data_IF_713484736576
#
_entry.id   IF_713484736576
#
_cell.length_a   1.000
_cell.length_b   1.000
_cell.length_c   1.000
_cell.angle_alpha   90.00
_cell.angle_beta   90.00
_cell.angle_gamma   90.00
#
_symmetry.space_group_name_H-M   'P 1'
#
loop_
_entity.id
_entity.type
_entity.pdbx_description
1 polymer ?
#
# COMPACT_ATOMS: atom_id res chain seq x y z
N UNK A 1 8.59 -66.27 -19.38
CA UNK A 1 8.20 -66.13 -20.52
C UNK A 1 6.96 -65.50 -20.72
N UNK A 2 6.62 -64.53 -21.93
CA UNK A 2 5.43 -64.29 -22.42
C UNK A 2 4.68 -63.47 -21.36
N UNK A 3 4.93 -61.78 -22.02
CA UNK A 3 4.88 -61.42 -23.29
C UNK A 3 2.96 -61.48 -23.30
N UNK A 4 2.50 -60.71 -22.58
CA UNK A 4 1.26 -60.10 -23.29
C UNK A 4 0.40 -59.28 -22.53
N UNK A 5 0.36 -58.34 -22.90
CA UNK A 5 -0.86 -57.14 -22.81
C UNK A 5 -0.44 -56.13 -23.98
N UNK A 6 -0.57 -57.12 -24.83
CA UNK A 6 -1.60 -56.36 -26.45
C UNK A 6 -2.59 -55.61 -25.81
N UNK A 7 -3.33 -55.18 -26.03
CA UNK A 7 -4.57 -54.42 -26.51
C UNK A 7 -4.59 -52.83 -26.13
N UNK A 8 -4.56 -52.32 -26.76
CA UNK A 8 -5.48 -50.39 -27.32
C UNK A 8 -4.46 -50.08 -27.89
N UNK A 9 -4.34 -50.29 -29.67
CA UNK A 9 -5.31 -49.62 -30.47
C UNK A 9 -5.25 -47.95 -30.89
N UNK A 10 -4.66 -47.13 -31.85
CA UNK A 10 -4.19 -48.04 -32.81
C UNK A 10 -3.96 -46.26 -33.76
N UNK A 11 -2.96 -46.19 -34.76
CA UNK A 11 -2.26 -45.55 -35.36
C UNK A 11 -3.24 -45.61 -36.88
N UNK A 12 -4.32 -44.50 -36.77
CA UNK A 12 -4.97 -44.08 -38.51
C UNK A 12 -5.13 -42.82 -37.98
N UNK A 13 -4.87 -41.97 -39.14
CA UNK A 13 -3.94 -42.16 -40.19
C UNK A 13 -3.97 -40.90 -40.94
N UNK A 14 -2.82 -40.58 -41.16
CA UNK A 14 -2.37 -39.03 -42.45
C UNK A 14 -3.29 -39.70 -43.65
N UNK A 15 -3.85 -38.30 -44.29
CA UNK A 15 -4.65 -38.15 -45.55
C UNK A 15 -6.29 -37.81 -45.28
N UNK A 16 -6.81 -36.81 -45.17
CA UNK A 16 -7.07 -36.22 -46.21
C UNK A 16 -7.21 -34.69 -46.19
N UNK A 17 -6.30 -34.08 -47.44
CA UNK A 17 -6.63 -33.17 -48.28
C UNK A 17 -5.93 -31.56 -47.25
N UNK A 18 -5.01 -31.76 -47.71
CA UNK A 18 -4.46 -29.96 -48.29
C UNK A 18 -5.64 -29.29 -49.61
N UNK A 19 -6.55 -28.50 -49.35
CA UNK A 19 -6.91 -27.84 -50.13
C UNK A 19 -7.81 -26.63 -49.17
N UNK A 20 -6.56 -25.03 -49.98
CA UNK A 20 -7.45 -24.06 -49.55
C UNK A 20 -7.41 -23.23 -48.71
N UNK A 21 -6.11 -22.01 -48.52
CA UNK A 21 -6.02 -21.19 -48.07
C UNK A 21 -6.61 -20.43 -49.06
N UNK A 22 -7.45 -19.31 -48.73
CA UNK A 22 -7.71 -18.17 -48.97
C UNK A 22 -8.73 -17.38 -48.64
N UNK A 23 -8.64 -16.20 -47.88
CA UNK A 23 -9.45 -15.72 -47.75
C UNK A 23 -10.86 -15.42 -46.82
N UNK A 24 -11.37 -14.57 -45.95
CA UNK A 24 -12.12 -13.61 -45.74
C UNK A 24 -11.72 -12.99 -44.40
N UNK A 25 -11.10 -11.88 -44.00
CA UNK A 25 -11.23 -11.02 -42.96
C UNK A 25 -12.57 -10.56 -42.48
N UNK A 26 -13.21 -10.88 -41.24
CA UNK A 26 -13.82 -10.43 -41.31
C UNK A 26 -14.15 -9.03 -39.98
N UNK A 27 -14.93 -7.93 -41.28
CA UNK A 27 -14.94 -6.38 -40.16
C UNK A 27 -15.53 -6.80 -39.25
N UNK A 28 -15.45 -5.65 -38.43
CA UNK A 28 -15.87 -5.78 -36.71
C UNK A 28 -17.41 -5.19 -36.99
N UNK A 29 -18.44 -5.83 -36.95
CA UNK A 29 -19.95 -5.23 -37.08
C UNK A 29 -20.45 -4.24 -34.95
N UNK A 30 -20.49 -3.86 -35.85
CA UNK A 30 -20.84 -2.63 -34.18
C UNK A 30 -22.37 -3.07 -33.45
N UNK A 31 -21.60 -3.58 -32.75
CA UNK A 31 -22.95 -3.57 -31.51
C UNK A 31 -23.06 -2.18 -30.52
N UNK A 32 -24.80 -2.22 -30.79
CA UNK A 32 -25.31 -0.94 -29.68
C UNK A 32 -25.01 -1.27 -28.35
N UNK A 33 -24.47 -0.63 -27.83
CA UNK A 33 -24.30 -0.48 -26.49
C UNK A 33 -25.47 -0.04 -25.79
N UNK A 34 -26.57 -0.98 -24.90
CA UNK A 34 -26.90 -0.53 -23.83
C UNK A 34 -26.87 0.22 -23.13
N UNK A 35 -26.90 1.34 -22.59
CA UNK A 35 -26.35 2.09 -21.36
C UNK A 35 -27.21 1.63 -20.30
N UNK A 36 -26.23 0.57 -19.83
CA UNK A 36 -26.56 0.41 -18.37
C UNK A 36 -25.95 -0.96 -18.10
N UNK A 37 -24.34 0.20 -18.26
CA UNK A 37 -23.55 -0.65 -17.40
C UNK A 37 -23.10 0.27 -15.55
N UNK A 38 -23.79 -0.30 -14.93
CA UNK A 38 -23.09 0.30 -13.59
C UNK A 38 -21.74 0.82 -13.67
N UNK A 39 -22.01 2.33 -13.02
CA UNK A 39 -21.18 2.56 -12.42
C UNK A 39 -20.87 2.19 -11.52
N UNK A 40 -19.43 0.95 -10.94
CA UNK A 40 -19.29 1.37 -9.58
C UNK A 40 -18.59 2.77 -9.52
N UNK A 41 -19.18 3.15 -7.95
CA UNK A 41 -18.44 4.47 -7.41
C UNK A 41 -16.53 3.91 -7.83
N UNK A 42 -16.12 5.33 -8.37
CA UNK A 42 -14.67 5.04 -8.15
C UNK A 42 -14.45 5.71 -7.36
N UNK A 43 -13.92 5.08 -6.88
CA UNK A 43 -12.82 5.09 -4.93
C UNK A 43 -12.34 6.40 -5.23
N UNK A 44 -12.97 7.74 -4.52
CA UNK A 44 -12.31 9.25 -4.49
C UNK A 44 -11.11 9.01 -4.22
N UNK A 45 -9.96 9.12 -5.06
CA UNK A 45 -9.11 9.29 -4.99
C UNK A 45 -8.11 9.94 -3.78
N UNK A 46 -8.48 9.63 -2.38
CA UNK A 46 -7.79 10.30 -1.61
C UNK A 46 -6.67 11.39 -2.02
N UNK A 47 -6.68 12.63 -2.23
CA UNK A 47 -5.79 13.51 -2.92
C UNK A 47 -4.64 13.55 -1.36
N UNK A 48 -3.52 13.18 -1.65
CA UNK A 48 -2.70 13.30 -0.83
C UNK A 48 -2.30 14.94 -0.23
N UNK A 49 -2.27 14.98 0.74
CA UNK A 49 -2.34 16.71 0.87
C UNK A 49 -1.12 16.91 1.17
N UNK A 50 -0.50 17.57 1.08
CA UNK A 50 1.23 17.83 1.44
C UNK A 50 0.64 19.31 1.95
N UNK A 51 1.24 18.85 3.60
CA UNK A 51 1.47 20.23 4.55
C UNK A 51 3.10 20.06 4.69
N UNK A 52 3.25 21.04 5.18
CA UNK A 52 4.81 21.64 5.78
C UNK A 52 4.87 21.01 7.25
N UNK A 53 6.26 20.75 7.34
CA UNK A 53 7.09 20.43 8.77
C UNK A 53 6.72 20.73 9.81
N UNK A 54 6.51 22.29 9.72
CA UNK A 54 5.14 22.84 11.01
C UNK A 54 4.16 22.20 11.10
N UNK A 55 3.96 22.68 10.08
CA UNK A 55 2.16 22.09 9.95
C UNK A 55 2.22 20.62 10.80
N UNK A 56 3.10 19.69 10.30
CA UNK A 56 2.85 18.17 10.61
C UNK A 56 3.03 18.28 11.81
N UNK A 57 4.15 18.72 12.60
CA UNK A 57 4.29 18.86 14.14
C UNK A 57 2.90 19.60 15.06
N UNK A 58 2.35 20.52 14.56
CA UNK A 58 0.96 20.92 14.97
C UNK A 58 -0.25 19.51 15.02
N UNK A 59 -0.05 19.04 14.14
CA UNK A 59 -0.75 18.17 14.11
C UNK A 59 -0.38 17.05 15.00
N UNK A 60 0.41 16.78 15.19
CA UNK A 60 1.07 15.48 16.36
C UNK A 60 0.78 15.78 17.53
N UNK A 61 1.01 17.13 17.81
CA UNK A 61 0.43 17.32 19.47
C UNK A 61 -0.58 17.45 19.35
N UNK A 62 -1.37 17.85 18.51
CA UNK A 62 -2.70 17.91 18.62
C UNK A 62 -3.96 16.69 18.67
N UNK A 63 -3.17 15.38 18.39
CA UNK A 63 -3.13 14.00 17.96
C UNK A 63 -2.03 13.03 18.51
N UNK A 64 -2.45 12.75 19.98
CA UNK A 64 -1.51 12.07 20.11
C UNK A 64 -1.77 10.35 21.05
N UNK A 65 -3.71 9.98 20.62
CA UNK A 65 -4.21 8.98 20.95
C UNK A 65 -3.78 8.03 19.56
N UNK A 66 -3.16 7.21 19.89
CA UNK A 66 -2.53 5.97 19.03
C UNK A 66 -4.03 4.87 18.63
N UNK A 67 -4.37 4.90 16.74
CA UNK A 67 -5.28 4.09 16.83
C UNK A 67 -4.91 2.95 16.04
N UNK A 68 -3.91 3.30 15.04
CA UNK A 68 -3.31 2.02 14.56
C UNK A 68 -1.75 2.97 14.01
N UNK A 69 -0.94 1.64 13.62
CA UNK A 69 0.37 1.89 13.21
C UNK A 69 0.14 0.52 12.31
N UNK A 70 0.84 0.77 10.86
CA UNK A 70 0.82 -0.13 9.90
C UNK A 70 2.23 -0.07 9.02
N UNK A 71 3.40 -1.09 8.70
CA UNK A 71 4.45 -1.25 8.40
C UNK A 71 3.98 -1.86 7.14
N UNK A 72 4.57 -1.22 5.57
CA UNK A 72 4.21 -1.96 4.32
C UNK A 72 5.35 -2.21 3.85
N UNK A 73 5.98 -3.15 3.59
CA UNK A 73 6.75 -2.98 1.98
C UNK A 73 6.63 -2.24 1.57
N UNK A 74 7.88 -1.27 0.60
CA UNK A 74 7.42 -0.71 -0.62
C UNK A 74 7.37 -1.55 -1.91
N UNK A 75 6.59 -1.64 -3.21
CA UNK A 75 6.46 -2.32 -4.55
C UNK A 75 7.78 -2.86 -4.73
N UNK A 76 8.85 -1.95 -4.84
CA UNK A 76 10.01 -2.82 -4.72
C UNK A 76 11.20 -3.34 -4.21
N UNK A 77 10.09 -3.85 -3.21
CA UNK A 77 10.79 -4.67 -1.72
C UNK A 77 12.13 -3.90 -0.75
N UNK A 78 12.62 -2.58 -1.18
CA UNK A 78 13.75 -2.14 -0.70
C UNK A 78 13.36 -1.05 0.06
N UNK A 79 12.57 -0.87 0.77
CA UNK A 79 12.25 -0.07 1.61
C UNK A 79 11.22 -0.09 2.48
N UNK A 80 10.53 0.17 3.57
CA UNK A 80 9.24 0.20 4.49
C UNK A 80 8.71 1.34 4.85
N UNK A 81 7.73 1.68 4.31
CA UNK A 81 6.64 2.82 4.39
C UNK A 81 5.84 2.61 5.68
N UNK A 82 5.30 3.69 6.59
CA UNK A 82 4.54 3.09 7.68
C UNK A 82 3.28 4.07 7.68
N UNK A 83 2.50 3.74 7.99
CA UNK A 83 1.56 4.37 8.05
C UNK A 83 0.44 4.57 9.82
N UNK A 84 1.10 5.77 10.24
CA UNK A 84 0.19 6.38 11.91
C UNK A 84 -0.93 6.82 11.74
N UNK A 85 -2.04 6.40 11.88
CA UNK A 85 -3.32 6.74 12.46
C UNK A 85 -3.45 7.07 13.89
N UNK A 86 -3.85 8.63 13.91
CA UNK A 86 -3.77 9.17 15.60
C UNK A 86 -4.93 9.85 15.86
N UNK A 87 -5.89 10.28 17.06
CA UNK A 87 -7.29 11.07 16.96
C UNK A 87 -6.49 12.04 18.17
N UNK A 88 -7.28 12.96 18.60
CA UNK A 88 -7.05 14.11 19.61
C UNK A 88 -7.89 13.55 21.07
N UNK A 89 -8.38 11.96 20.42
CA UNK A 89 -9.21 11.56 21.67
C UNK A 89 -9.43 9.83 21.74
N UNK A 90 -9.36 9.16 23.20
CA UNK A 90 -9.66 8.03 22.53
C UNK A 90 -11.19 7.76 22.29
N UNK A 91 -12.34 8.92 22.29
CA UNK A 91 -13.39 8.58 22.11
C UNK A 91 -14.11 8.13 21.12
N UNK A 92 -14.80 6.91 21.06
CA UNK A 92 -15.75 6.52 19.91
C UNK A 92 -15.96 7.35 19.04
N UNK A 93 -15.60 7.39 17.67
CA UNK A 93 -15.83 8.37 16.83
C UNK A 93 -14.94 9.82 16.42
N UNK A 94 -13.78 9.77 17.62
CA UNK A 94 -12.82 10.77 17.31
C UNK A 94 -12.69 10.97 15.86
N UNK A 95 -12.12 12.03 15.34
CA UNK A 95 -11.45 12.20 14.01
C UNK A 95 -10.35 11.85 14.30
N UNK A 96 -9.61 11.13 13.31
CA UNK A 96 -8.70 10.21 13.01
C UNK A 96 -7.54 10.54 11.59
N UNK A 97 -6.53 11.17 11.90
CA UNK A 97 -5.50 11.50 10.89
C UNK A 97 -4.96 10.71 10.54
N UNK A 98 -4.49 10.05 9.37
CA UNK A 98 -3.63 9.25 8.98
C UNK A 98 -2.29 9.93 8.27
N UNK A 99 -1.04 9.49 8.95
CA UNK A 99 0.37 10.04 8.27
C UNK A 99 0.83 8.98 7.56
N UNK A 100 1.28 8.93 6.57
CA UNK A 100 2.42 7.78 5.68
C UNK A 100 3.66 8.78 5.91
N UNK A 101 4.24 8.06 6.18
CA UNK A 101 6.00 8.20 6.27
C UNK A 101 6.53 7.10 4.92
N UNK A 102 7.83 7.45 4.13
CA UNK A 102 8.03 7.14 3.54
C UNK A 102 9.45 6.75 3.48
N UNK A 103 10.14 5.35 3.55
CA UNK A 103 11.02 4.99 3.23
C UNK A 103 11.99 5.22 4.88
N UNK A 104 10.98 4.32 5.57
CA UNK A 104 11.58 4.55 7.18
C UNK A 104 12.90 3.85 7.51
N UNK A 105 13.08 3.78 8.43
CA UNK A 105 14.40 2.98 9.19
C UNK A 105 15.00 3.30 10.08
N UNK A 106 15.44 2.29 10.89
CA UNK A 106 15.48 2.57 12.74
C UNK A 106 14.43 2.65 13.31
N UNK A 107 13.31 1.90 13.25
CA UNK A 107 12.21 2.13 13.68
C UNK A 107 11.94 1.66 15.03
N UNK A 108 12.10 1.96 15.95
CA UNK A 108 12.24 2.17 17.81
C UNK A 108 10.10 1.83 18.02
N UNK A 109 10.01 0.98 18.62
CA UNK A 109 8.95 0.90 19.40
C UNK A 109 9.07 0.55 20.92
N UNK A 110 8.23 0.88 21.64
CA UNK A 110 7.72 0.49 23.07
C UNK A 110 6.82 0.56 23.61
N UNK A 111 6.08 -0.33 24.51
CA UNK A 111 5.03 -0.26 25.67
C UNK A 111 3.74 0.00 24.36
N UNK A 112 3.20 -0.92 23.66
CA UNK A 112 1.94 -0.88 22.47
C UNK A 112 1.45 -1.93 23.18
N UNK A 113 0.05 -1.92 23.07
CA UNK A 113 -0.76 -3.02 23.00
C UNK A 113 -1.42 -3.00 24.64
N UNK A 114 -1.19 -2.10 25.71
CA UNK A 114 -1.82 -1.79 27.05
C UNK A 114 -3.68 -1.99 26.54
N UNK A 115 -3.52 -1.35 25.25
CA UNK A 115 -5.45 -0.86 25.34
C UNK A 115 -5.62 0.76 24.75
N UNK A 116 -4.88 1.76 26.00
CA UNK A 116 -4.84 3.14 25.35
C UNK A 116 -3.11 3.39 25.03
N UNK A 117 -2.62 3.61 24.18
CA UNK A 117 -1.34 4.00 23.75
C UNK A 117 -1.41 5.70 23.46
N UNK A 118 -0.94 6.21 24.43
CA UNK A 118 -0.41 7.86 23.84
C UNK A 118 0.40 8.47 23.75
N UNK A 119 1.04 9.01 22.45
CA UNK A 119 2.38 9.23 22.05
C UNK A 119 2.65 10.60 22.34
N UNK A 120 2.77 11.16 23.91
CA UNK A 120 3.07 12.72 23.57
C UNK A 120 4.20 13.63 23.76
N UNK A 121 4.08 14.83 23.05
CA UNK A 121 4.89 15.34 22.78
C UNK A 121 5.73 14.67 21.51
N UNK A 122 5.12 14.23 20.26
CA UNK A 122 6.04 13.79 19.19
C UNK A 122 6.03 15.25 18.65
N UNK A 123 7.66 15.07 17.87
CA UNK A 123 8.07 16.04 17.26
C UNK A 123 8.90 15.25 15.92
N UNK A 124 9.02 15.70 14.84
CA UNK A 124 9.69 16.08 13.71
C UNK A 124 10.60 16.97 13.36
N UNK A 125 11.76 16.36 13.29
CA UNK A 125 12.96 17.35 13.38
C UNK A 125 13.76 17.36 12.02
N UNK A 126 13.84 18.30 10.93
CA UNK A 126 15.04 17.84 9.62
C UNK A 126 16.55 17.64 10.06
N UNK A 127 16.90 16.37 9.89
CA UNK A 127 18.33 16.40 9.81
C UNK A 127 19.47 17.30 9.16
N UNK A 128 20.18 17.56 9.36
CA UNK A 128 21.58 18.52 8.92
C UNK A 128 22.44 18.28 8.47
N UNK A 129 22.23 16.57 8.69
CA UNK A 129 23.63 15.42 7.42
C UNK A 129 23.57 15.51 6.09
N UNK A 130 23.76 16.41 5.50
CA UNK A 130 24.00 16.63 4.34
C UNK A 130 24.27 15.21 3.29
N UNK A 131 24.65 14.07 3.63
CA UNK A 131 24.60 12.67 3.15
C UNK A 131 23.70 12.00 3.86
N UNK A 132 22.56 11.48 3.36
CA UNK A 132 21.70 10.29 3.74
C UNK A 132 20.12 10.59 2.87
N UNK A 133 19.35 9.24 2.53
CA UNK A 133 18.37 9.37 1.82
C UNK A 133 17.62 9.50 2.89
N UNK A 134 17.35 9.94 4.32
CA UNK A 134 16.45 10.03 5.17
C UNK A 134 17.05 11.56 5.58
N UNK A 135 15.96 12.48 5.41
CA UNK A 135 15.60 13.46 5.82
C UNK A 135 14.90 14.20 7.15
N UNK A 136 14.52 13.00 7.85
CA UNK A 136 13.84 14.08 8.78
C UNK A 136 13.43 12.72 10.26
N UNK A 137 13.60 13.15 11.27
CA UNK A 137 13.28 12.02 12.79
C UNK A 137 11.81 12.19 13.27
N UNK A 138 11.41 11.29 13.23
CA UNK A 138 10.09 11.24 14.28
C UNK A 138 10.75 10.70 15.40
N UNK A 139 10.25 11.39 16.62
CA UNK A 139 10.64 11.04 17.97
C UNK A 139 9.23 11.56 19.07
N UNK A 140 8.80 10.29 19.89
CA UNK A 140 8.47 10.91 21.51
C UNK A 140 9.17 11.35 22.05
N UNK A 141 8.88 12.56 22.73
CA UNK A 141 10.05 12.98 23.17
C UNK A 141 10.08 12.75 24.94
N UNK A 142 8.69 12.68 25.58
CA UNK A 142 8.56 12.46 26.64
C UNK A 142 8.42 10.68 27.45
N UNK A 143 8.01 10.21 26.68
CA UNK A 143 8.49 8.54 26.86
C UNK A 143 9.17 7.54 25.63
N UNK A 144 9.40 8.25 25.04
CA UNK A 144 10.31 7.41 23.85
C UNK A 144 9.65 6.52 23.52
N UNK A 145 8.34 6.17 23.17
CA UNK A 145 7.73 4.89 22.86
C UNK A 145 8.07 4.67 21.18
N UNK A 146 7.84 6.04 20.81
CA UNK A 146 8.31 5.98 19.05
C UNK A 146 9.07 6.43 18.41
N UNK A 147 10.13 5.91 17.77
CA UNK A 147 10.96 6.86 16.88
C UNK A 147 11.51 6.05 15.53
N UNK A 148 11.67 6.69 14.83
CA UNK A 148 12.32 6.13 13.08
C UNK A 148 12.34 7.67 12.12
N UNK A 149 13.65 6.94 11.49
CA UNK A 149 14.05 8.08 10.64
C UNK A 149 13.42 7.43 9.36
N UNK A 150 12.92 8.90 8.91
CA UNK A 150 12.15 8.49 7.06
C UNK A 150 12.70 9.89 6.09
N UNK A 151 12.40 9.59 4.82
CA UNK A 151 12.88 10.57 3.65
C UNK A 151 11.82 11.47 3.57
N UNK A 152 10.14 10.92 3.12
CA UNK A 152 9.52 11.85 3.12
C UNK A 152 7.98 11.89 3.72
N UNK A 153 7.02 12.21 3.56
CA UNK A 153 5.35 12.45 4.11
C UNK A 153 4.46 12.48 3.07
N UNK A 154 3.43 12.32 4.05
CA UNK A 154 1.88 12.44 3.36
C UNK A 154 1.15 12.21 3.80
N UNK A 155 -0.08 13.06 4.33
CA UNK A 155 -1.27 12.56 4.42
C UNK A 155 -2.36 12.14 3.74
N UNK A 156 -3.37 11.14 4.47
CA UNK A 156 -4.28 10.29 3.56
C UNK A 156 -5.66 10.50 3.68
#
# INVERSE_FOLDING_TARGET
MAGRLKERITLITDMETKKSLRNIIPTPTRIPMNMVQAMAPMGKRRGLIMISLPELNELLVAHNCLHAISIQLNVDGMAYDLSLSISASEKVGADVVSIRFIDISQFTSRDFGGGLTQLMHMNVSKLDSGFDRMRYQLSDLEDKKLSFYFSSFSLD
#
